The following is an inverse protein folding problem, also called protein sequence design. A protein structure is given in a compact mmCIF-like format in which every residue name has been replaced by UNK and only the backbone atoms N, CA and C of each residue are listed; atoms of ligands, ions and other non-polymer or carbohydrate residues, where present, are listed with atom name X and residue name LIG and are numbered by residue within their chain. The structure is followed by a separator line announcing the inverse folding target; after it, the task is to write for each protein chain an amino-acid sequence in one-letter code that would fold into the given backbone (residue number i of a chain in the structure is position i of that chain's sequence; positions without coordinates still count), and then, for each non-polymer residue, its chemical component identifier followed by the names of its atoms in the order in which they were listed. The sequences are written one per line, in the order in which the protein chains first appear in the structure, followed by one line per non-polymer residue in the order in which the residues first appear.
data_IF_810547985467
#
_entry.id   IF_810547985467
#
_cell.length_a   1.000
_cell.length_b   1.000
_cell.length_c   1.000
_cell.angle_alpha   90.00
_cell.angle_beta   90.00
_cell.angle_gamma   90.00
#
_symmetry.space_group_name_H-M   'P 1'
#
loop_
_entity.id
_entity.type
_entity.pdbx_description
1 polymer ?
#
# COMPACT_ATOMS: atom_id res chain seq x y z
N UNK A 1 -32.04 -29.39 -0.79
CA UNK A 1 -30.52 -30.00 -1.01
C UNK A 1 -29.96 -28.45 -1.46
N UNK A 2 -30.60 -28.08 -2.87
CA UNK A 2 -29.47 -26.89 -3.61
C UNK A 2 -28.97 -25.92 -2.46
N UNK A 3 -29.41 -25.30 -1.00
CA UNK A 3 -29.09 -24.05 -0.31
C UNK A 3 -27.67 -24.58 0.67
N UNK A 4 -28.12 -26.17 0.83
CA UNK A 4 -26.90 -26.23 1.50
C UNK A 4 -25.02 -26.50 0.84
N UNK A 5 -25.90 -26.95 -0.19
CA UNK A 5 -24.56 -27.01 -0.91
C UNK A 5 -23.80 -26.22 -1.49
N UNK A 6 -24.17 -24.62 -1.89
CA UNK A 6 -24.23 -23.66 -2.02
C UNK A 6 -23.66 -22.64 -0.68
N UNK A 7 -23.86 -22.92 0.64
CA UNK A 7 -22.98 -22.51 2.07
C UNK A 7 -21.70 -22.99 2.18
N UNK A 8 -21.93 -23.94 2.21
CA UNK A 8 -20.37 -25.03 2.11
C UNK A 8 -19.69 -24.77 1.40
N UNK A 9 -19.97 -24.44 0.05
CA UNK A 9 -18.93 -23.76 -1.00
C UNK A 9 -18.69 -22.35 -0.70
N UNK A 10 -19.69 -21.51 -0.20
CA UNK A 10 -19.27 -20.26 0.43
C UNK A 10 -18.33 -19.92 1.78
N UNK A 11 -18.59 -21.03 2.18
CA UNK A 11 -18.05 -21.60 3.61
C UNK A 11 -16.49 -21.91 3.91
N UNK A 12 -16.14 -22.94 2.73
CA UNK A 12 -14.98 -23.41 2.31
C UNK A 12 -13.88 -22.15 1.42
N UNK A 13 -14.88 -21.41 0.92
CA UNK A 13 -13.92 -20.08 0.38
C UNK A 13 -13.18 -19.90 1.07
N UNK A 14 -14.25 -19.01 2.12
CA UNK A 14 -14.03 -17.87 2.88
C UNK A 14 -12.90 -18.26 4.01
N UNK A 15 -12.94 -20.07 3.91
CA UNK A 15 -11.90 -20.06 5.19
C UNK A 15 -10.24 -20.59 4.37
N UNK A 16 -10.51 -20.39 2.80
CA UNK A 16 -9.14 -20.70 2.30
C UNK A 16 -8.51 -19.36 2.11
N UNK A 17 -9.43 -17.83 1.72
CA UNK A 17 -8.97 -16.77 1.85
C UNK A 17 -8.72 -16.35 3.29
N UNK A 18 -8.98 -16.70 4.17
CA UNK A 18 -8.43 -16.41 5.59
C UNK A 18 -7.31 -17.09 6.13
N UNK A 19 -7.31 -18.30 5.30
CA UNK A 19 -5.59 -18.92 5.52
C UNK A 19 -4.86 -18.34 5.12
N UNK A 20 -5.01 -18.09 3.78
CA UNK A 20 -3.82 -17.72 2.16
C UNK A 20 -3.63 -15.96 2.70
N UNK A 21 -4.47 -15.59 3.20
CA UNK A 21 -3.83 -14.13 3.67
C UNK A 21 -3.75 -13.81 4.99
N UNK A 22 -2.30 -14.09 5.10
CA UNK A 22 -2.50 -13.80 7.03
C UNK A 22 -2.66 -12.87 7.10
N UNK A 23 -2.68 -12.25 8.25
CA UNK A 23 -2.26 -10.96 9.06
C UNK A 23 -1.45 -9.35 8.26
N UNK A 24 -2.31 -8.97 7.75
CA UNK A 24 -1.83 -7.64 7.00
C UNK A 24 -0.85 -7.06 7.84
N UNK A 25 0.91 -7.03 7.87
CA UNK A 25 1.42 -6.50 8.15
C UNK A 25 1.89 -5.37 7.20
N UNK A 26 2.66 -3.94 8.15
CA UNK A 26 3.00 -2.87 6.94
C UNK A 26 4.01 -2.78 7.51
N UNK A 27 5.04 -2.41 7.11
CA UNK A 27 6.53 -2.32 6.59
C UNK A 27 6.88 -0.80 6.18
N UNK A 28 7.70 0.28 6.92
CA UNK A 28 8.22 1.56 5.97
C UNK A 28 9.03 1.21 4.78
N UNK A 29 8.94 1.91 3.99
CA UNK A 29 8.86 1.87 2.44
C UNK A 29 9.93 3.27 2.41
N UNK A 30 10.75 3.58 2.34
CA UNK A 30 11.68 5.17 1.27
C UNK A 30 12.20 4.75 0.10
N UNK A 31 11.52 5.95 -0.82
CA UNK A 31 11.85 5.72 -2.02
C UNK A 31 12.59 7.53 -2.53
N UNK A 32 13.29 7.30 -3.40
CA UNK A 32 13.49 9.05 -4.18
C UNK A 32 12.95 9.47 -5.18
N UNK A 33 12.30 10.16 -5.26
CA UNK A 33 11.82 10.96 -6.51
C UNK A 33 12.47 12.55 -6.83
N UNK A 34 12.36 12.46 -8.17
CA UNK A 34 12.57 14.07 -8.77
C UNK A 34 11.93 15.28 -8.01
N UNK A 35 12.43 16.28 -8.27
CA UNK A 35 11.78 17.50 -7.60
C UNK A 35 11.64 17.97 -6.17
N UNK A 36 10.51 18.09 -5.92
CA UNK A 36 10.48 19.12 -4.48
C UNK A 36 8.82 18.49 -3.89
N UNK A 37 8.82 18.98 -2.81
CA UNK A 37 7.53 18.32 -2.18
C UNK A 37 6.68 19.03 -2.38
N UNK A 38 5.41 19.00 -3.22
CA UNK A 38 4.20 19.61 -3.05
C UNK A 38 3.77 20.36 -2.04
N UNK A 39 3.78 21.91 -1.73
CA UNK A 39 3.08 22.80 -0.65
C UNK A 39 1.90 22.21 -0.61
N UNK A 40 1.46 22.10 0.79
CA UNK A 40 0.64 21.85 1.68
C UNK A 40 -0.44 20.23 0.91
N UNK A 41 0.34 19.33 0.74
CA UNK A 41 -0.27 18.04 0.28
C UNK A 41 -0.06 17.26 1.25
N UNK A 42 0.71 16.89 2.27
CA UNK A 42 1.00 16.35 3.57
C UNK A 42 1.22 14.57 2.97
N UNK A 43 2.49 14.63 1.99
CA UNK A 43 2.56 13.05 1.58
C UNK A 43 1.54 12.82 0.64
N UNK A 44 0.70 13.50 -0.49
CA UNK A 44 -0.28 12.69 -1.20
C UNK A 44 0.12 12.74 -2.42
N UNK A 45 0.83 13.20 -3.36
CA UNK A 45 2.15 12.86 -4.21
C UNK A 45 2.57 11.65 -4.04
N UNK A 46 3.52 11.34 -3.00
CA UNK A 46 4.24 9.83 -2.50
C UNK A 46 3.11 9.16 -2.68
N UNK A 47 1.79 9.35 -1.87
CA UNK A 47 0.78 7.97 -1.94
C UNK A 47 0.61 7.79 -3.66
N UNK A 48 0.25 8.54 -4.26
CA UNK A 48 -0.03 8.48 -6.07
C UNK A 48 1.33 7.94 -6.43
N UNK A 49 2.13 8.69 -6.45
CA UNK A 49 3.73 7.55 -7.13
C UNK A 49 4.04 6.17 -6.53
N UNK A 50 3.76 5.76 -4.91
CA UNK A 50 3.48 4.06 -4.24
C UNK A 50 2.60 3.49 -5.06
N UNK A 51 1.78 4.06 -5.01
CA UNK A 51 0.61 3.54 -6.20
C UNK A 51 0.75 2.75 -7.30
N UNK A 52 1.14 3.94 -8.09
CA UNK A 52 2.04 3.86 -9.47
C UNK A 52 2.90 2.64 -9.71
N UNK A 53 4.02 3.19 -9.16
CA UNK A 53 5.08 2.05 -8.97
C UNK A 53 4.74 0.79 -8.67
N UNK A 54 4.07 0.35 -7.22
CA UNK A 54 4.13 -0.87 -6.44
C UNK A 54 2.71 -1.74 -6.79
N UNK A 55 1.24 -0.91 -6.95
CA UNK A 55 0.62 -1.52 -7.54
C UNK A 55 -0.84 -1.32 -6.27
N UNK A 56 -1.77 -1.74 -6.51
CA UNK A 56 -2.59 -1.57 -5.12
C UNK A 56 -2.68 -2.37 -3.87
N UNK A 57 -1.90 -3.63 -4.36
CA UNK A 57 -1.75 -4.43 -3.33
C UNK A 57 -0.90 -3.79 -2.29
N UNK A 58 -0.03 -3.20 -2.71
CA UNK A 58 0.95 -2.62 -1.49
C UNK A 58 0.28 -1.94 -0.38
N UNK A 59 -0.70 -0.96 -0.90
CA UNK A 59 -1.38 -0.06 0.18
C UNK A 59 -0.79 0.81 1.09
N UNK A 60 -0.19 1.44 -0.15
CA UNK A 60 0.69 3.11 0.95
C UNK A 60 -0.73 3.55 1.83
N UNK A 61 0.03 3.93 2.81
CA UNK A 61 -0.45 4.63 3.90
C UNK A 61 0.60 5.30 4.95
N UNK A 62 0.41 6.57 5.46
CA UNK A 62 1.39 7.26 6.24
C UNK A 62 2.68 8.07 6.05
N UNK A 63 1.84 8.24 4.33
CA UNK A 63 3.27 8.96 3.58
C UNK A 63 3.53 10.16 3.66
N UNK A 64 4.48 10.45 4.01
CA UNK A 64 5.29 11.87 4.20
C UNK A 64 6.19 12.13 3.10
N UNK A 65 7.06 13.51 2.93
CA UNK A 65 7.53 13.97 1.69
C UNK A 65 8.82 14.61 2.81
N UNK A 66 10.07 14.53 2.65
CA UNK A 66 10.65 15.30 2.79
C UNK A 66 11.62 16.06 2.08
N UNK A 67 11.71 17.30 1.40
CA UNK A 67 12.76 17.88 0.64
C UNK A 67 14.37 17.80 0.73
N UNK A 68 14.99 17.14 -0.58
CA UNK A 68 16.32 16.95 -0.53
C UNK A 68 16.97 18.13 -1.63
N UNK A 69 17.11 19.26 -1.25
CA UNK A 69 16.73 20.57 -1.57
C UNK A 69 18.55 20.50 -1.96
N UNK A 70 19.64 20.02 -1.51
CA UNK A 70 20.86 19.72 -2.10
C UNK A 70 20.92 19.18 -3.72
N UNK A 71 19.78 18.48 -3.99
CA UNK A 71 19.85 17.26 -5.44
C UNK A 71 18.44 18.00 -6.06
N UNK A 72 17.69 18.77 -6.09
CA UNK A 72 16.40 18.84 -6.66
C UNK A 72 15.60 17.20 -6.61
N UNK A 73 15.73 17.06 -5.63
CA UNK A 73 15.18 15.88 -5.20
C UNK A 73 14.25 15.96 -4.02
N UNK A 74 13.30 14.48 -3.69
CA UNK A 74 12.31 14.76 -2.46
C UNK A 74 12.71 13.27 -2.01
N UNK A 75 12.38 13.04 -0.59
CA UNK A 75 12.32 11.72 -0.38
C UNK A 75 10.88 11.08 0.03
N UNK A 76 10.15 10.39 0.15
CA UNK A 76 8.85 9.41 0.25
C UNK A 76 8.88 8.70 0.84
N UNK A 77 8.25 8.79 2.13
CA UNK A 77 8.36 7.70 3.05
C UNK A 77 6.81 7.46 3.31
N UNK A 78 6.69 5.91 3.12
CA UNK A 78 5.39 5.12 3.31
C UNK A 78 5.36 3.96 4.11
N UNK A 79 4.50 3.78 4.75
CA UNK A 79 3.99 2.18 5.15
C UNK A 79 2.97 1.43 3.72
N UNK A 80 4.21 0.43 3.65
CA UNK A 80 3.69 -0.36 2.93
C UNK A 80 3.28 -1.70 2.88
N UNK A 81 1.97 -2.87 2.67
CA UNK A 81 1.91 -4.07 3.41
C UNK A 81 3.38 -4.63 2.79
N UNK A 82 3.97 -5.38 4.01
CA UNK A 82 5.40 -6.42 4.19
C UNK A 82 5.09 -7.30 2.75
N UNK A 83 6.44 -7.58 1.83
CA UNK A 83 6.87 -8.79 0.68
C UNK A 83 7.03 -9.60 1.75
#
# INVERSE_FOLDING_TARGET
MKLSSTLLIVCTVLALFSHAYGEIRFCPKEMTFDGSCPLGTSGRSCFEEFLSLLGASAMPMNCSCKDNSSQHKRICKCDIVCK
#
